data_IF_688198317407
#
_entry.id   IF_688198317407
#
_cell.length_a   1.000
_cell.length_b   1.000
_cell.length_c   1.000
_cell.angle_alpha   90.00
_cell.angle_beta   90.00
_cell.angle_gamma   90.00
#
_symmetry.space_group_name_H-M   'P 1'
#
loop_
_entity.id
_entity.type
_entity.pdbx_description
1 polymer ?
2 polymer ?
3 non-polymer ?
4 non-polymer ?
5 non-polymer ?
6 water ?
#
loop_
_entity_poly.entity_id
_entity_poly.type
_entity_poly.pdbx_seq_one_letter_code
_entity_poly.pdbx_strand_id
2 'polydeoxyribonucleotide' '(DA)(DT)(DG)(DT)(DC)' ?
#
# COMPACT_ATOMS: atom_id res chain seq x y z
N UNK A 2 5.02 26.91 6.51
CA UNK A 2 3.64 26.66 5.96
C UNK A 2 3.49 25.20 5.47
N UNK A 3 2.33 24.57 5.71
CA UNK A 3 2.14 23.10 5.57
C UNK A 3 2.22 22.67 4.10
N UNK A 4 2.95 21.59 3.87
CA UNK A 4 3.10 20.95 2.54
C UNK A 4 1.72 20.58 2.00
N UNK A 5 1.48 20.86 0.74
CA UNK A 5 0.29 20.30 0.06
C UNK A 5 0.63 18.90 -0.44
N UNK A 6 -0.41 18.20 -0.84
CA UNK A 6 -0.30 16.85 -1.42
C UNK A 6 0.17 17.01 -2.86
N UNK A 7 0.99 16.05 -3.35
CA UNK A 7 1.25 15.90 -4.78
C UNK A 7 -0.02 15.58 -5.58
N UNK A 8 -0.13 16.10 -6.80
CA UNK A 8 -1.18 15.72 -7.78
C UNK A 8 -0.43 15.43 -9.05
N UNK A 9 -0.57 14.20 -9.62
CA UNK A 9 -1.36 13.13 -9.01
C UNK A 9 -0.76 12.71 -7.66
N UNK A 10 -1.59 12.06 -6.84
CA UNK A 10 -1.23 11.62 -5.48
C UNK A 10 -0.88 10.13 -5.48
N UNK A 11 0.41 9.78 -5.46
CA UNK A 11 0.79 8.38 -5.47
C UNK A 11 0.31 7.62 -4.22
N UNK A 12 -0.04 6.39 -4.51
CA UNK A 12 -0.41 5.39 -3.48
C UNK A 12 0.48 4.18 -3.74
N UNK A 13 0.86 3.55 -2.64
CA UNK A 13 1.92 2.53 -2.58
C UNK A 13 1.41 1.31 -1.84
N UNK A 14 1.50 0.14 -2.46
CA UNK A 14 1.20 -1.18 -1.82
C UNK A 14 2.49 -2.00 -1.86
N UNK A 15 2.99 -2.42 -0.70
CA UNK A 15 4.16 -3.34 -0.66
C UNK A 15 3.68 -4.78 -0.63
N UNK A 16 4.36 -5.57 -1.41
CA UNK A 16 4.13 -7.04 -1.41
C UNK A 16 5.43 -7.75 -1.71
N UNK A 17 5.49 -9.02 -1.32
CA UNK A 17 6.65 -9.90 -1.61
C UNK A 17 6.57 -10.28 -3.07
N UNK A 18 7.73 -10.38 -3.72
CA UNK A 18 7.77 -10.76 -5.14
C UNK A 18 7.07 -12.12 -5.37
N UNK A 19 7.07 -13.01 -4.38
CA UNK A 19 6.50 -14.36 -4.55
C UNK A 19 4.98 -14.25 -4.69
N UNK A 20 4.40 -13.07 -4.45
CA UNK A 20 2.95 -12.84 -4.62
C UNK A 20 2.62 -12.30 -6.01
N UNK A 21 3.62 -11.89 -6.80
CA UNK A 21 3.33 -11.11 -8.04
C UNK A 21 2.64 -12.03 -9.04
N UNK A 22 3.00 -13.31 -9.12
CA UNK A 22 2.31 -14.26 -10.06
C UNK A 22 0.82 -14.34 -9.76
N UNK A 23 0.44 -14.44 -8.50
CA UNK A 23 -0.96 -14.52 -8.10
C UNK A 23 -1.70 -13.26 -8.47
N UNK A 24 -1.06 -12.11 -8.24
CA UNK A 24 -1.71 -10.83 -8.59
C UNK A 24 -1.92 -10.80 -10.10
N UNK A 25 -0.91 -11.16 -10.88
CA UNK A 25 -1.10 -11.09 -12.35
C UNK A 25 -2.12 -12.16 -12.79
N UNK A 26 -2.12 -13.35 -12.19
CA UNK A 26 -3.01 -14.47 -12.61
C UNK A 26 -4.46 -14.05 -12.28
N UNK A 27 -4.71 -13.40 -11.15
CA UNK A 27 -6.09 -12.94 -10.80
C UNK A 27 -6.42 -11.67 -11.59
N UNK A 28 -5.41 -10.93 -12.05
CA UNK A 28 -5.60 -9.61 -12.70
C UNK A 28 -5.89 -8.51 -11.69
N UNK A 29 -5.60 -8.76 -10.42
CA UNK A 29 -5.97 -7.79 -9.38
C UNK A 29 -5.34 -8.13 -8.06
N UNK A 30 -5.16 -7.13 -7.22
CA UNK A 30 -4.94 -7.32 -5.79
C UNK A 30 -6.29 -7.61 -5.16
N UNK A 31 -6.32 -8.56 -4.26
CA UNK A 31 -7.56 -8.89 -3.51
C UNK A 31 -7.40 -8.46 -2.04
N UNK A 32 -8.44 -7.92 -1.45
CA UNK A 32 -8.52 -7.61 -0.03
C UNK A 32 -8.28 -8.89 0.78
N UNK A 33 -7.78 -8.70 1.99
CA UNK A 33 -7.52 -9.83 2.93
C UNK A 33 -8.76 -10.73 3.02
N UNK A 34 -9.96 -10.15 3.12
CA UNK A 34 -11.18 -10.96 3.34
C UNK A 34 -11.64 -11.62 2.05
N UNK A 35 -11.00 -11.37 0.93
CA UNK A 35 -11.23 -12.12 -0.34
C UNK A 35 -10.19 -13.24 -0.47
N UNK A 36 -9.43 -13.57 0.57
CA UNK A 36 -8.42 -14.67 0.63
C UNK A 36 -7.55 -14.68 -0.62
N UNK A 37 -6.68 -13.67 -0.77
CA UNK A 37 -5.75 -13.64 -1.89
C UNK A 37 -4.90 -14.89 -1.91
N UNK A 38 -4.54 -15.39 -3.10
CA UNK A 38 -3.70 -16.60 -3.22
C UNK A 38 -2.21 -16.24 -3.03
N UNK A 39 -1.93 -15.64 -1.87
CA UNK A 39 -0.54 -15.20 -1.58
C UNK A 39 0.37 -16.41 -1.32
N UNK A 40 1.65 -16.27 -1.64
CA UNK A 40 2.67 -17.27 -1.32
C UNK A 40 3.42 -16.88 -0.05
N UNK A 41 3.42 -15.60 0.32
CA UNK A 41 4.32 -15.13 1.41
C UNK A 41 3.56 -14.09 2.22
N UNK A 42 3.50 -14.30 3.54
CA UNK A 42 2.94 -13.28 4.46
C UNK A 42 4.09 -12.42 4.98
N UNK A 43 4.00 -11.11 4.82
CA UNK A 43 4.98 -10.17 5.46
C UNK A 43 4.34 -9.36 6.60
N UNK A 44 3.20 -9.78 7.12
CA UNK A 44 2.47 -9.05 8.17
C UNK A 44 2.87 -9.55 9.56
N UNK A 45 2.54 -8.74 10.56
CA UNK A 45 2.40 -9.21 11.96
C UNK A 45 1.08 -9.95 12.17
N UNK A 46 1.11 -11.17 12.69
CA UNK A 46 -0.18 -11.86 12.96
C UNK A 46 -0.99 -11.14 14.05
N UNK A 47 -0.30 -10.52 15.00
CA UNK A 47 -0.96 -10.07 16.25
C UNK A 47 -1.80 -8.81 16.02
N UNK A 48 -1.68 -8.14 14.89
CA UNK A 48 -2.51 -6.93 14.58
C UNK A 48 -3.58 -7.33 13.55
N UNK A 49 -3.66 -8.59 13.13
CA UNK A 49 -4.63 -9.00 12.07
C UNK A 49 -6.07 -8.90 12.57
N UNK A 50 -6.38 -9.40 13.76
CA UNK A 50 -7.80 -9.50 14.16
C UNK A 50 -8.39 -8.09 14.33
N UNK A 51 -7.61 -7.12 14.80
CA UNK A 51 -8.06 -5.70 14.88
C UNK A 51 -8.59 -5.24 13.50
N UNK A 52 -7.90 -5.59 12.40
CA UNK A 52 -8.32 -5.15 11.04
C UNK A 52 -9.54 -5.92 10.59
N UNK A 53 -9.68 -7.14 11.08
CA UNK A 53 -10.88 -7.95 10.72
C UNK A 53 -12.13 -7.43 11.43
N UNK A 54 -11.96 -6.68 12.53
CA UNK A 54 -13.13 -6.10 13.29
C UNK A 54 -13.28 -4.59 13.13
N UNK A 55 -12.23 -3.83 12.73
CA UNK A 55 -12.26 -2.37 12.63
C UNK A 55 -13.24 -1.94 11.54
N UNK A 56 -14.38 -1.39 11.94
CA UNK A 56 -15.44 -0.95 11.02
C UNK A 56 -15.02 0.31 10.27
N UNK A 57 -15.31 0.36 8.99
CA UNK A 57 -14.99 1.56 8.17
C UNK A 57 -16.25 2.39 8.17
N UNK A 58 -16.22 3.59 8.79
CA UNK A 58 -17.44 4.37 9.04
C UNK A 58 -17.78 5.32 7.89
N UNK A 59 -17.35 4.98 6.69
CA UNK A 59 -17.81 5.59 5.42
C UNK A 59 -18.29 4.46 4.52
N UNK A 60 -19.30 4.71 3.67
CA UNK A 60 -19.66 3.74 2.65
C UNK A 60 -18.42 3.51 1.79
N UNK A 61 -18.23 2.30 1.24
CA UNK A 61 -19.21 1.21 1.39
C UNK A 61 -19.14 0.38 2.69
N UNK A 62 -18.42 0.86 3.71
CA UNK A 62 -18.42 0.22 5.04
C UNK A 62 -17.61 -1.06 5.09
N UNK A 63 -18.18 -2.08 5.74
CA UNK A 63 -17.48 -3.28 6.21
C UNK A 63 -16.36 -2.94 7.16
N UNK A 64 -15.26 -3.70 7.07
CA UNK A 64 -14.08 -3.61 7.97
C UNK A 64 -12.81 -3.35 7.16
N UNK A 65 -11.71 -3.06 7.84
CA UNK A 65 -10.47 -2.67 7.11
C UNK A 65 -10.06 -3.78 6.14
N UNK A 66 -10.16 -5.04 6.54
CA UNK A 66 -9.70 -6.17 5.72
C UNK A 66 -10.66 -6.48 4.58
N UNK A 67 -11.70 -5.66 4.37
CA UNK A 67 -12.50 -5.70 3.13
C UNK A 67 -11.86 -4.87 2.02
N UNK A 68 -10.73 -4.19 2.25
CA UNK A 68 -10.15 -3.19 1.32
C UNK A 68 -8.69 -3.57 1.01
N UNK A 69 -8.30 -3.35 -0.22
CA UNK A 69 -6.86 -3.41 -0.63
C UNK A 69 -6.19 -2.14 -0.11
N UNK A 70 -5.17 -2.30 0.75
CA UNK A 70 -4.55 -1.17 1.42
C UNK A 70 -3.33 -0.63 0.69
N UNK A 71 -3.19 0.69 0.80
CA UNK A 71 -2.03 1.45 0.28
C UNK A 71 -1.62 2.48 1.31
N UNK A 72 -0.35 2.78 1.38
CA UNK A 72 0.15 3.99 2.05
C UNK A 72 0.30 5.11 1.04
N UNK A 73 0.46 6.33 1.57
CA UNK A 73 0.75 7.55 0.77
C UNK A 73 2.24 7.80 0.64
N UNK A 74 3.07 6.93 1.21
CA UNK A 74 4.52 6.98 1.08
C UNK A 74 5.09 5.58 0.83
N UNK A 75 6.28 5.51 0.23
CA UNK A 75 7.15 4.33 0.27
C UNK A 75 7.89 4.31 1.61
N UNK A 76 8.80 3.34 1.80
CA UNK A 76 9.67 3.31 2.99
C UNK A 76 8.83 3.37 4.25
N UNK A 77 7.75 2.57 4.29
CA UNK A 77 6.78 2.65 5.39
C UNK A 77 7.39 2.13 6.69
N UNK A 78 6.78 2.44 7.85
CA UNK A 78 7.14 1.76 9.08
C UNK A 78 6.99 0.24 8.96
N UNK A 79 5.91 -0.21 8.32
CA UNK A 79 5.68 -1.66 8.08
C UNK A 79 6.93 -2.26 7.41
N UNK A 80 7.47 -1.57 6.41
CA UNK A 80 8.72 -2.01 5.73
C UNK A 80 9.90 -2.09 6.71
N UNK A 81 9.93 -1.22 7.69
CA UNK A 81 11.02 -1.21 8.69
C UNK A 81 10.93 -2.50 9.52
N UNK A 82 9.71 -2.89 9.92
CA UNK A 82 9.49 -4.13 10.70
C UNK A 82 10.00 -5.33 9.90
N UNK A 83 9.81 -5.29 8.58
CA UNK A 83 10.23 -6.39 7.64
C UNK A 83 11.73 -6.33 7.50
N UNK A 84 12.28 -5.16 7.23
CA UNK A 84 13.71 -4.93 7.01
C UNK A 84 14.51 -5.47 8.19
N UNK A 85 14.05 -5.13 9.39
CA UNK A 85 14.69 -5.48 10.67
C UNK A 85 14.42 -6.93 11.12
N UNK A 86 13.67 -7.73 10.37
CA UNK A 86 13.42 -9.13 10.72
C UNK A 86 12.57 -9.30 11.95
N UNK A 87 11.71 -8.31 12.26
CA UNK A 87 10.79 -8.33 13.43
C UNK A 87 9.55 -9.17 13.09
N UNK A 88 9.17 -9.27 11.84
CA UNK A 88 8.04 -10.10 11.37
C UNK A 88 8.45 -11.58 11.49
N UNK A 89 7.47 -12.44 11.49
CA UNK A 89 7.73 -13.91 11.37
C UNK A 89 8.54 -14.13 10.10
N UNK A 90 8.15 -13.49 8.99
CA UNK A 90 8.88 -13.53 7.70
C UNK A 90 10.31 -13.02 7.89
N UNK A 91 11.29 -13.76 7.39
CA UNK A 91 12.73 -13.53 7.69
C UNK A 91 13.50 -13.22 6.41
N UNK A 92 12.80 -13.01 5.29
CA UNK A 92 13.44 -12.77 3.99
C UNK A 92 14.02 -11.38 3.84
N UNK A 93 13.65 -10.46 4.70
CA UNK A 93 14.10 -9.06 4.65
C UNK A 93 13.50 -8.23 3.52
N UNK A 94 14.01 -7.01 3.37
CA UNK A 94 13.28 -6.01 2.51
C UNK A 94 13.61 -6.28 1.03
N UNK A 95 14.72 -6.95 0.73
CA UNK A 95 15.15 -6.93 -0.68
C UNK A 95 14.06 -7.48 -1.63
N UNK A 96 13.33 -8.56 -1.31
CA UNK A 96 12.30 -9.07 -2.21
C UNK A 96 10.94 -8.36 -2.13
N UNK A 97 10.88 -7.26 -1.41
CA UNK A 97 9.60 -6.51 -1.28
C UNK A 97 9.50 -5.48 -2.39
N UNK A 98 8.39 -5.57 -3.13
CA UNK A 98 8.06 -4.63 -4.19
C UNK A 98 7.21 -3.48 -3.64
N UNK A 99 7.38 -2.27 -4.20
CA UNK A 99 6.39 -1.20 -4.05
C UNK A 99 5.58 -1.15 -5.32
N UNK A 100 4.30 -1.46 -5.27
CA UNK A 100 3.36 -1.25 -6.39
C UNK A 100 2.73 0.13 -6.28
N UNK A 101 2.79 0.91 -7.33
CA UNK A 101 2.49 2.36 -7.27
C UNK A 101 1.33 2.67 -8.20
N UNK A 102 0.34 3.36 -7.68
CA UNK A 102 -0.77 3.88 -8.52
C UNK A 102 -1.04 5.32 -8.09
N UNK A 103 -2.19 5.87 -8.39
CA UNK A 103 -2.59 7.17 -7.79
C UNK A 103 -4.03 7.17 -7.29
N UNK A 104 -4.32 8.03 -6.34
CA UNK A 104 -5.70 8.19 -5.79
C UNK A 104 -6.64 8.62 -6.92
N UNK A 105 -6.17 9.50 -7.76
CA UNK A 105 -6.97 10.02 -8.91
C UNK A 105 -7.28 8.90 -9.91
N UNK A 106 -6.37 7.97 -10.19
CA UNK A 106 -6.61 6.84 -11.12
C UNK A 106 -7.77 6.01 -10.56
N UNK A 107 -7.80 5.79 -9.25
CA UNK A 107 -8.87 5.00 -8.62
C UNK A 107 -10.21 5.75 -8.75
N UNK A 108 -10.18 7.05 -8.54
CA UNK A 108 -11.43 7.85 -8.58
C UNK A 108 -11.97 7.87 -10.00
N UNK A 109 -11.07 8.07 -10.97
CA UNK A 109 -11.36 8.11 -12.43
C UNK A 109 -11.91 6.77 -12.89
N UNK A 110 -11.43 5.63 -12.34
CA UNK A 110 -11.93 4.28 -12.68
C UNK A 110 -13.30 4.01 -12.03
N UNK A 111 -13.75 4.87 -11.10
CA UNK A 111 -15.02 4.75 -10.35
C UNK A 111 -15.03 3.60 -9.39
N UNK A 112 -13.88 3.30 -8.78
CA UNK A 112 -13.82 2.23 -7.78
C UNK A 112 -14.13 2.81 -6.41
N UNK A 113 -14.93 2.15 -5.57
CA UNK A 113 -15.18 2.67 -4.24
C UNK A 113 -13.91 2.64 -3.39
N UNK A 114 -13.64 3.75 -2.73
CA UNK A 114 -12.44 3.88 -1.85
C UNK A 114 -12.80 4.68 -0.63
N UNK A 115 -11.93 4.58 0.36
CA UNK A 115 -11.94 5.46 1.54
C UNK A 115 -10.47 5.71 1.83
N UNK A 116 -10.16 6.75 2.57
CA UNK A 116 -8.80 6.90 3.11
C UNK A 116 -8.83 7.47 4.51
N UNK A 117 -7.75 7.25 5.24
CA UNK A 117 -7.58 7.73 6.61
C UNK A 117 -6.55 8.86 6.68
N UNK A 118 -6.52 9.51 7.84
CA UNK A 118 -5.45 10.46 8.19
C UNK A 118 -4.37 9.86 9.08
N UNK A 119 -4.44 8.58 9.41
CA UNK A 119 -3.46 7.95 10.32
C UNK A 119 -3.63 6.43 10.29
N UNK A 120 -2.68 5.74 10.88
CA UNK A 120 -2.80 4.27 11.04
C UNK A 120 -4.27 3.86 11.25
N UNK A 121 -4.78 2.96 10.41
CA UNK A 121 -6.25 2.75 10.32
C UNK A 121 -6.87 2.03 11.49
N UNK A 122 -6.07 1.32 12.31
CA UNK A 122 -6.60 0.56 13.47
C UNK A 122 -6.87 1.50 14.63
N UNK A 123 -6.33 2.72 14.63
CA UNK A 123 -6.50 3.65 15.79
C UNK A 123 -7.94 4.13 15.87
N UNK A 124 -8.53 4.12 17.06
CA UNK A 124 -9.98 4.38 17.20
C UNK A 124 -10.30 5.85 16.86
N UNK A 125 -9.34 6.78 16.92
CA UNK A 125 -9.48 8.22 16.56
C UNK A 125 -9.04 8.52 15.12
N UNK A 126 -8.76 7.49 14.31
CA UNK A 126 -8.46 7.75 12.89
C UNK A 126 -9.68 8.40 12.25
N UNK A 127 -9.51 9.40 11.39
CA UNK A 127 -10.60 9.91 10.59
C UNK A 127 -10.57 9.25 9.21
N UNK A 128 -11.77 9.00 8.69
CA UNK A 128 -12.01 8.40 7.36
C UNK A 128 -12.68 9.39 6.42
N UNK A 129 -12.28 9.38 5.14
CA UNK A 129 -12.77 10.33 4.11
C UNK A 129 -13.10 9.58 2.85
N UNK A 130 -13.95 10.15 2.00
CA UNK A 130 -14.14 9.54 0.67
C UNK A 130 -14.06 10.55 -0.45
N UNK A 131 -13.71 11.78 -0.16
CA UNK A 131 -13.54 12.82 -1.19
C UNK A 131 -12.09 13.21 -1.27
N UNK A 132 -11.56 13.29 -2.48
CA UNK A 132 -10.13 13.56 -2.67
C UNK A 132 -9.81 14.99 -2.19
N UNK A 133 -10.77 15.89 -2.15
CA UNK A 133 -10.53 17.25 -1.60
C UNK A 133 -10.09 17.13 -0.12
N UNK A 134 -10.53 16.09 0.59
CA UNK A 134 -10.11 15.85 2.00
C UNK A 134 -8.68 15.31 2.17
N UNK A 135 -7.90 15.12 1.10
CA UNK A 135 -6.47 14.85 1.20
C UNK A 135 -5.77 16.00 1.96
N UNK A 136 -6.37 17.21 1.88
CA UNK A 136 -5.97 18.36 2.70
C UNK A 136 -5.98 18.02 4.19
N UNK A 137 -6.77 17.05 4.67
CA UNK A 137 -6.87 16.74 6.11
C UNK A 137 -5.64 15.91 6.51
N UNK A 138 -4.81 15.47 5.59
CA UNK A 138 -3.67 14.59 5.94
C UNK A 138 -2.44 15.43 6.26
N UNK A 139 -1.52 14.85 7.00
CA UNK A 139 -0.25 15.51 7.36
C UNK A 139 0.86 15.09 6.41
N UNK A 140 1.14 15.89 5.39
CA UNK A 140 2.10 15.50 4.31
C UNK A 140 3.55 15.52 4.82
N UNK A 141 3.83 16.37 5.79
CA UNK A 141 5.16 16.33 6.45
C UNK A 141 5.35 14.95 7.11
N UNK A 142 4.35 14.44 7.82
CA UNK A 142 4.48 13.17 8.57
C UNK A 142 4.54 12.04 7.53
N UNK A 143 3.75 12.15 6.47
CA UNK A 143 3.70 11.08 5.42
C UNK A 143 5.07 11.00 4.75
N UNK A 144 5.78 12.13 4.61
CA UNK A 144 7.05 12.11 3.84
C UNK A 144 8.27 11.96 4.75
N UNK A 145 8.09 11.92 6.06
CA UNK A 145 9.19 11.90 7.04
C UNK A 145 10.00 10.61 6.95
N UNK A 146 11.32 10.75 6.92
CA UNK A 146 12.27 9.60 6.88
C UNK A 146 12.50 9.09 8.30
N UNK A 147 12.36 9.96 9.29
CA UNK A 147 12.43 9.61 10.71
C UNK A 147 11.03 9.77 11.27
N UNK A 148 10.38 8.66 11.63
CA UNK A 148 8.96 8.63 12.00
C UNK A 148 8.71 8.05 13.40
N UNK A 149 9.73 7.55 14.11
CA UNK A 149 9.51 6.76 15.35
C UNK A 149 8.90 7.68 16.43
N UNK A 150 9.16 8.99 16.36
CA UNK A 150 8.56 9.96 17.34
C UNK A 150 8.57 11.31 16.64
N UNK A 151 7.73 12.27 17.06
CA UNK A 151 6.80 12.08 18.17
C UNK A 151 5.61 11.18 17.81
N UNK A 152 4.74 10.82 18.77
CA UNK A 152 3.66 9.86 18.51
C UNK A 152 2.67 10.29 17.41
N UNK A 153 2.26 11.55 17.37
CA UNK A 153 1.30 12.07 16.35
C UNK A 153 1.86 11.89 14.93
N UNK A 154 3.14 12.15 14.73
CA UNK A 154 3.83 11.97 13.45
C UNK A 154 3.80 10.48 13.09
N UNK A 155 4.16 9.62 14.06
CA UNK A 155 4.23 8.14 13.84
C UNK A 155 2.86 7.66 13.34
N UNK A 156 1.80 8.11 13.98
CA UNK A 156 0.41 7.74 13.60
C UNK A 156 0.12 8.25 12.20
N UNK A 157 0.37 9.54 11.94
CA UNK A 157 -0.05 10.19 10.67
C UNK A 157 0.78 9.75 9.49
N UNK A 158 1.97 9.25 9.73
CA UNK A 158 2.81 8.73 8.63
C UNK A 158 2.09 7.56 7.95
N UNK A 159 1.25 6.89 8.68
CA UNK A 159 0.61 5.63 8.23
C UNK A 159 -0.84 5.82 7.80
N UNK A 160 -1.22 7.03 7.41
CA UNK A 160 -2.42 7.30 6.60
C UNK A 160 -2.52 6.30 5.46
N UNK A 161 -3.72 5.76 5.23
CA UNK A 161 -3.92 4.73 4.21
C UNK A 161 -4.99 5.11 3.20
N UNK A 162 -4.78 4.58 2.00
CA UNK A 162 -5.78 4.69 0.93
C UNK A 162 -6.31 3.27 0.73
N UNK A 163 -7.60 3.09 0.82
CA UNK A 163 -8.25 1.78 0.91
C UNK A 163 -9.22 1.60 -0.27
N UNK A 164 -9.01 0.54 -1.06
CA UNK A 164 -9.87 0.32 -2.26
C UNK A 164 -10.71 -0.94 -2.01
N UNK A 165 -12.02 -0.78 -2.06
CA UNK A 165 -12.92 -1.86 -1.64
C UNK A 165 -12.75 -3.13 -2.47
N UNK A 166 -12.58 -4.27 -1.78
CA UNK A 166 -12.65 -5.67 -2.29
C UNK A 166 -11.48 -6.04 -3.22
N UNK A 167 -11.14 -5.23 -4.22
CA UNK A 167 -10.11 -5.58 -5.20
C UNK A 167 -9.60 -4.35 -5.90
N UNK A 168 -8.39 -4.48 -6.44
CA UNK A 168 -7.69 -3.39 -7.12
C UNK A 168 -7.13 -3.95 -8.42
N UNK A 169 -7.64 -3.45 -9.56
CA UNK A 169 -7.24 -3.97 -10.85
C UNK A 169 -5.78 -3.71 -11.18
N UNK A 170 -5.11 -4.75 -11.66
CA UNK A 170 -3.67 -4.67 -12.00
C UNK A 170 -3.41 -3.54 -12.99
N UNK A 171 -4.34 -3.30 -13.92
CA UNK A 171 -4.16 -2.29 -14.98
C UNK A 171 -3.97 -0.88 -14.40
N UNK A 172 -4.30 -0.62 -13.13
CA UNK A 172 -4.15 0.74 -12.54
C UNK A 172 -2.74 0.90 -11.95
N UNK A 173 -1.94 -0.17 -11.91
CA UNK A 173 -0.55 -0.02 -11.42
C UNK A 173 0.28 0.67 -12.50
N UNK A 174 0.97 1.75 -12.13
CA UNK A 174 1.82 2.53 -13.04
C UNK A 174 3.31 2.23 -12.91
N UNK A 175 3.77 1.73 -11.77
CA UNK A 175 5.22 1.50 -11.57
C UNK A 175 5.35 0.41 -10.54
N UNK A 176 6.35 -0.41 -10.74
CA UNK A 176 6.85 -1.34 -9.71
C UNK A 176 8.23 -0.86 -9.31
N UNK A 177 8.41 -0.58 -8.02
CA UNK A 177 9.70 -0.11 -7.55
C UNK A 177 10.32 -1.24 -6.73
N UNK A 178 11.63 -1.39 -6.91
CA UNK A 178 12.38 -2.55 -6.36
C UNK A 178 13.63 -2.01 -5.68
N UNK A 179 14.24 -2.87 -4.86
CA UNK A 179 15.44 -2.52 -4.08
C UNK A 179 16.67 -2.67 -4.95
N UNK A 180 16.68 -3.64 -5.84
CA UNK A 180 17.98 -4.08 -6.45
C UNK A 180 17.76 -4.44 -7.90
N UNK A 181 18.85 -4.43 -8.66
CA UNK A 181 18.84 -4.79 -10.09
C UNK A 181 18.39 -6.25 -10.18
N UNK A 182 18.76 -7.14 -9.26
CA UNK A 182 18.41 -8.60 -9.35
C UNK A 182 16.89 -8.79 -9.16
N UNK A 183 16.29 -8.06 -8.24
CA UNK A 183 14.83 -8.13 -8.03
C UNK A 183 14.12 -7.53 -9.26
N UNK A 184 14.57 -6.39 -9.82
CA UNK A 184 13.97 -5.84 -11.04
C UNK A 184 13.95 -6.85 -12.16
N UNK A 185 15.05 -7.57 -12.35
CA UNK A 185 15.16 -8.59 -13.44
C UNK A 185 14.18 -9.74 -13.17
N UNK A 186 14.03 -10.15 -11.91
CA UNK A 186 13.09 -11.23 -11.58
C UNK A 186 11.66 -10.72 -11.80
N UNK A 187 11.39 -9.45 -11.43
CA UNK A 187 10.04 -8.88 -11.73
C UNK A 187 9.78 -8.92 -13.24
N UNK A 188 10.69 -8.46 -14.09
CA UNK A 188 10.43 -8.48 -15.55
C UNK A 188 10.19 -9.91 -16.05
N UNK A 189 10.95 -10.88 -15.57
CA UNK A 189 10.77 -12.33 -15.88
C UNK A 189 9.32 -12.70 -15.61
N UNK A 190 8.78 -12.25 -14.48
CA UNK A 190 7.41 -12.67 -14.08
C UNK A 190 6.40 -11.96 -14.99
N UNK A 191 6.61 -10.66 -15.26
CA UNK A 191 5.67 -9.88 -16.11
C UNK A 191 5.63 -10.51 -17.51
N UNK A 192 6.78 -11.02 -17.98
CA UNK A 192 6.85 -11.62 -19.35
C UNK A 192 6.08 -12.94 -19.37
N UNK A 193 5.78 -13.57 -18.22
CA UNK A 193 4.94 -14.79 -18.22
C UNK A 193 3.47 -14.43 -18.42
N UNK A 194 3.12 -13.16 -18.36
CA UNK A 194 1.73 -12.68 -18.54
C UNK A 194 1.76 -11.68 -19.67
N UNK A 195 1.96 -12.18 -20.92
CA UNK A 195 2.16 -11.26 -22.03
C UNK A 195 0.91 -10.46 -22.42
N UNK A 196 -0.23 -10.66 -21.78
CA UNK A 196 -1.40 -9.82 -22.09
C UNK A 196 -1.66 -8.78 -20.97
N UNK A 197 -0.85 -8.79 -19.92
CA UNK A 197 -1.02 -7.88 -18.78
C UNK A 197 -0.29 -6.58 -19.07
N UNK A 198 -0.82 -5.49 -18.52
CA UNK A 198 -0.08 -4.22 -18.50
C UNK A 198 1.31 -4.48 -17.93
N UNK A 199 2.28 -3.76 -18.44
CA UNK A 199 3.64 -3.94 -17.99
C UNK A 199 4.13 -2.59 -17.49
N UNK A 200 3.97 -2.31 -16.18
CA UNK A 200 4.40 -1.02 -15.66
C UNK A 200 5.93 -0.97 -15.68
N UNK A 201 6.45 0.25 -15.73
CA UNK A 201 7.91 0.45 -15.64
C UNK A 201 8.40 -0.16 -14.33
N UNK A 202 9.57 -0.78 -14.37
CA UNK A 202 10.24 -1.38 -13.18
C UNK A 202 11.44 -0.51 -12.84
N UNK A 203 11.43 0.14 -11.68
CA UNK A 203 12.44 1.15 -11.33
C UNK A 203 13.18 0.71 -10.09
N UNK A 204 14.49 0.81 -10.06
CA UNK A 204 15.25 0.56 -8.80
C UNK A 204 15.18 1.87 -7.98
N UNK A 205 14.63 1.85 -6.77
CA UNK A 205 14.53 3.03 -5.90
C UNK A 205 15.04 2.68 -4.51
N UNK A 206 16.34 2.65 -4.38
CA UNK A 206 16.97 2.20 -3.12
C UNK A 206 16.54 3.16 -2.01
N UNK A 207 16.21 4.38 -2.37
CA UNK A 207 15.83 5.39 -1.36
C UNK A 207 14.42 5.15 -0.83
N UNK A 208 13.68 4.19 -1.39
CA UNK A 208 12.35 3.78 -0.82
C UNK A 208 12.47 2.66 0.19
N UNK A 209 13.68 2.27 0.51
CA UNK A 209 14.05 1.13 1.40
C UNK A 209 14.95 1.66 2.52
N UNK A 210 15.22 0.81 3.52
CA UNK A 210 16.07 1.11 4.68
C UNK A 210 17.53 0.71 4.34
#
# INVERSE_FOLDING_TARGET
SMKRTYPEPTPIYHITHIDNLKGILRMGKLLAHNQSPPKQRSIAYAHIQERRNRAKVPQPPGGVLHDYVPFYFCPRSPMLYAIYSGATEYQGGQEPILHLVSSAQAVHKAGLPFVFTDRHGVLSHARFFRQLEELAQLDWEAIQASYWADPPELREKKQAAFLVYKAFPWALIEEIAVYSQRVGEEVLKILKQFPEARRPRVCIRKDWYY
#
